data_IF_054529976867
#
_entry.id   IF_054529976867
#
_cell.length_a   1.000
_cell.length_b   1.000
_cell.length_c   1.000
_cell.angle_alpha   90.00
_cell.angle_beta   90.00
_cell.angle_gamma   90.00
#
_symmetry.space_group_name_H-M   'P 1'
#
loop_
_entity.id
_entity.type
_entity.pdbx_description
1 polymer ?
#
# COMPACT_ATOMS: atom_id res chain seq x y z
N UNK A 1 19.47 1.77 -10.86
CA UNK A 1 18.86 3.01 -9.31
C UNK A 1 18.06 1.91 -9.01
N UNK A 2 18.00 1.98 -7.96
CA UNK A 2 17.10 0.85 -7.07
C UNK A 2 15.94 1.05 -7.31
N UNK A 3 14.98 -0.08 -7.22
CA UNK A 3 13.52 -0.10 -7.40
C UNK A 3 13.26 0.71 -5.95
N UNK A 4 11.70 0.98 -5.54
CA UNK A 4 11.90 1.59 -4.79
C UNK A 4 10.15 0.58 -3.87
N UNK A 5 9.43 0.79 -2.98
CA UNK A 5 8.32 0.72 -2.49
C UNK A 5 7.87 1.73 -1.80
N UNK A 6 5.99 1.70 -1.88
CA UNK A 6 5.66 2.80 -0.92
C UNK A 6 4.48 1.60 -0.22
N UNK A 7 4.68 1.73 0.81
CA UNK A 7 4.17 0.52 1.89
C UNK A 7 3.15 1.24 2.94
N UNK A 8 2.07 0.93 2.83
CA UNK A 8 0.92 1.86 3.72
C UNK A 8 0.64 0.49 4.44
N UNK A 9 0.94 0.87 5.67
CA UNK A 9 0.23 -0.50 6.81
C UNK A 9 -1.00 0.12 7.70
N UNK A 10 -1.80 -0.53 7.34
CA UNK A 10 -3.09 0.09 7.88
C UNK A 10 -3.57 -1.19 9.30
N UNK A 11 -4.37 -0.63 10.09
CA UNK A 11 -4.72 -1.76 11.48
C UNK A 11 -6.24 -1.48 11.26
N UNK A 12 -6.60 -2.87 11.39
CA UNK A 12 -8.37 -2.95 11.26
C UNK A 12 -8.80 -3.56 12.47
N UNK A 13 -9.05 -2.59 13.73
CA UNK A 13 -8.69 -3.36 15.08
C UNK A 13 -9.91 -4.58 15.21
N UNK A 14 -11.44 -4.07 14.83
CA UNK A 14 -12.52 -4.58 14.61
C UNK A 14 -12.95 -5.81 13.81
N UNK A 15 -12.63 -7.26 14.02
CA UNK A 15 -12.50 -8.34 13.16
C UNK A 15 -14.06 -7.83 12.33
N UNK A 16 -14.95 -7.56 12.72
CA UNK A 16 -16.16 -7.09 11.82
C UNK A 16 -16.08 -6.50 10.90
N UNK A 17 -14.66 -5.51 10.70
CA UNK A 17 -14.45 -4.50 9.54
C UNK A 17 -13.62 -5.02 8.72
N UNK A 18 -12.83 -6.56 9.17
CA UNK A 18 -11.66 -7.12 8.24
C UNK A 18 -12.03 -7.24 6.57
N UNK A 19 -13.57 -8.23 6.36
CA UNK A 19 -14.10 -8.68 5.23
C UNK A 19 -14.41 -7.30 4.19
N UNK A 20 -15.39 -6.49 4.79
CA UNK A 20 -15.58 -5.57 4.13
C UNK A 20 -14.17 -4.46 3.86
N UNK A 21 -13.78 -4.38 4.87
CA UNK A 21 -12.10 -3.74 4.39
C UNK A 21 -11.17 -4.37 3.45
N UNK A 22 -11.14 -6.07 3.03
CA UNK A 22 -10.42 -6.65 2.18
C UNK A 22 -11.28 -6.28 1.05
N UNK A 23 -12.58 -6.15 0.77
CA UNK A 23 -13.08 -6.34 -0.64
C UNK A 23 -12.97 -5.00 -1.13
N UNK A 24 -13.02 -3.48 -0.17
CA UNK A 24 -12.94 -2.36 -0.61
C UNK A 24 -11.79 -2.58 -1.70
N UNK A 25 -10.76 -2.93 -0.94
CA UNK A 25 -9.29 -2.85 -1.01
C UNK A 25 -8.88 -3.03 -2.45
N UNK A 26 -10.03 -4.47 -2.60
CA UNK A 26 -9.44 -5.03 -3.74
C UNK A 26 -10.13 -4.84 -5.10
N UNK A 27 -11.57 -4.32 -4.70
CA UNK A 27 -12.43 -4.20 -5.86
C UNK A 27 -12.19 -2.47 -6.02
N UNK A 28 -11.78 -1.41 -5.21
CA UNK A 28 -11.74 -0.30 -5.54
C UNK A 28 -10.90 0.33 -5.52
N UNK A 29 -9.90 0.54 -4.10
CA UNK A 29 -8.69 1.38 -3.58
C UNK A 29 -7.51 0.96 -4.51
N UNK A 30 -7.32 -0.31 -4.63
CA UNK A 30 -5.62 -0.96 -4.92
C UNK A 30 -5.71 -0.64 -6.61
N UNK A 31 -6.83 -1.36 -7.04
CA UNK A 31 -6.38 -0.59 -9.04
C UNK A 31 -6.75 0.72 -8.82
N UNK A 32 -7.27 1.37 -8.17
CA UNK A 32 -7.44 2.87 -8.53
C UNK A 32 -5.82 3.82 -8.17
N UNK A 33 -5.53 3.03 -6.82
CA UNK A 33 -4.29 3.79 -6.40
C UNK A 33 -3.21 3.52 -7.05
N UNK A 34 -2.75 2.35 -7.89
CA UNK A 34 -2.00 2.00 -9.04
C UNK A 34 -2.20 2.81 -10.01
N UNK A 35 -3.16 3.10 -10.47
CA UNK A 35 -3.13 3.92 -11.81
C UNK A 35 -3.25 5.57 -11.41
N UNK A 36 -3.36 6.09 -10.19
CA UNK A 36 -3.28 7.32 -9.67
C UNK A 36 -1.79 7.65 -9.36
N UNK A 37 -1.10 6.66 -8.68
CA UNK A 37 0.30 6.36 -8.15
C UNK A 37 1.41 6.58 -9.52
N UNK A 38 0.57 5.60 -10.90
CA UNK A 38 1.55 5.60 -11.51
C UNK A 38 3.02 4.04 -11.49
N UNK A 39 1.92 3.36 -10.40
CA UNK A 39 3.19 2.11 -9.92
C UNK A 39 3.35 1.07 -10.49
N UNK A 40 4.33 0.56 -10.89
CA UNK A 40 4.37 -0.66 -11.66
C UNK A 40 3.84 -1.74 -11.64
N UNK A 41 3.29 -2.22 -10.20
CA UNK A 41 2.37 -2.92 -9.87
C UNK A 41 2.20 -2.75 -8.24
N UNK A 42 0.93 -3.29 -7.63
CA UNK A 42 0.76 -3.06 -6.77
C UNK A 42 0.99 -4.87 -5.78
N UNK A 43 0.40 -5.06 -4.62
CA UNK A 43 0.23 -6.06 -3.90
C UNK A 43 -0.30 -6.30 -2.83
N UNK A 44 -1.32 -6.53 -2.01
CA UNK A 44 -1.74 -6.66 -0.56
C UNK A 44 -1.23 -7.30 0.25
N UNK A 45 -1.17 -7.61 1.29
CA UNK A 45 -0.48 -8.99 2.30
C UNK A 45 -1.65 -8.53 4.06
N UNK A 46 -2.02 -9.55 4.66
CA UNK A 46 -3.05 -9.69 5.60
C UNK A 46 -1.58 -10.39 7.03
N UNK A 47 -1.62 -9.89 7.58
CA UNK A 47 0.03 -10.38 8.55
C UNK A 47 -1.07 -11.58 9.10
N UNK A 48 -0.08 -12.73 9.34
CA UNK A 48 -0.37 -13.76 9.56
C UNK A 48 -0.21 -13.96 11.15
N UNK A 49 0.77 -13.24 11.83
CA UNK A 49 1.39 -12.66 13.46
C UNK A 49 0.25 -11.55 14.36
N UNK A 50 0.21 -10.88 13.10
CA UNK A 50 -0.56 -9.58 13.92
C UNK A 50 -2.29 -9.45 12.84
N UNK A 51 -3.42 -10.34 12.84
CA UNK A 51 -4.34 -10.55 12.06
C UNK A 51 -5.11 -8.93 11.82
N UNK A 52 -4.63 -8.04 12.55
CA UNK A 52 -5.45 -6.72 12.44
C UNK A 52 -4.69 -5.81 11.46
N UNK A 53 -4.07 -6.58 10.99
CA UNK A 53 -2.59 -5.67 10.34
C UNK A 53 -2.25 -5.96 8.97
N UNK A 54 -2.87 -5.35 7.91
CA UNK A 54 -2.87 -5.07 6.56
C UNK A 54 -1.59 -4.20 5.77
N UNK A 55 -1.20 -4.43 5.15
CA UNK A 55 -0.19 -4.26 4.32
C UNK A 55 -0.61 -3.98 2.82
N UNK A 56 -0.22 -3.03 1.82
CA UNK A 56 -0.46 -2.51 0.78
C UNK A 56 0.70 -2.38 0.06
N UNK A 57 1.56 -2.81 -1.10
CA UNK A 57 2.69 -2.32 -1.89
C UNK A 57 2.10 -1.63 -2.85
N UNK A 58 3.06 -0.97 -3.11
CA UNK A 58 3.42 -0.11 -4.20
C UNK A 58 4.70 0.17 -5.52
N UNK A 59 5.05 -0.31 -6.52
CA UNK A 59 6.46 -0.71 -7.09
C UNK A 59 6.73 0.46 -8.19
N UNK A 60 7.34 0.98 -7.57
CA UNK A 60 8.29 2.36 -8.12
C UNK A 60 9.60 1.66 -9.04
N UNK A 61 10.26 2.46 -10.06
CA UNK A 61 11.23 2.76 -10.50
C UNK A 61 12.63 2.36 -9.84
N UNK A 62 12.21 3.66 -8.91
CA UNK A 62 12.93 4.53 -7.60
C UNK A 62 12.26 5.11 -6.87
N UNK A 63 13.20 5.40 -6.07
CA UNK A 63 12.83 6.20 -4.34
C UNK A 63 12.03 7.54 -5.29
N UNK A 64 12.95 8.27 -6.25
CA UNK A 64 12.67 9.88 -6.52
C UNK A 64 10.90 9.49 -7.12
N UNK A 65 10.70 8.46 -8.11
CA UNK A 65 9.46 8.45 -8.37
C UNK A 65 7.84 8.15 -7.36
N UNK A 66 8.76 7.00 -6.49
CA UNK A 66 7.77 7.09 -5.29
C UNK A 66 7.39 8.35 -4.34
N UNK A 67 8.58 9.11 -4.05
CA UNK A 67 8.02 10.56 -3.64
C UNK A 67 7.45 11.12 -4.14
N UNK A 68 7.55 11.41 -5.36
CA UNK A 68 6.60 12.53 -6.25
C UNK A 68 5.50 11.53 -6.23
N UNK A 69 5.06 10.59 -6.18
CA UNK A 69 3.46 9.70 -6.65
C UNK A 69 2.99 10.34 -4.78
N UNK A 70 3.43 10.84 -3.91
CA UNK A 70 2.95 10.17 -2.44
C UNK A 70 2.85 12.22 -2.44
N UNK A 71 3.34 12.78 -2.93
CA UNK A 71 3.90 14.52 -2.95
C UNK A 71 3.06 15.24 -3.72
N UNK A 72 2.61 14.18 -4.58
CA UNK A 72 1.49 14.93 -5.80
C UNK A 72 0.04 14.91 -5.00
N UNK A 73 -0.47 16.07 -5.48
CA UNK A 73 -1.79 16.44 -5.82
C UNK A 73 -2.88 15.72 -5.98
N UNK A 74 -2.72 14.47 -7.13
CA UNK A 74 -3.46 13.60 -7.48
C UNK A 74 -3.88 12.65 -7.01
N UNK A 75 -2.71 12.66 -5.68
CA UNK A 75 -2.89 11.07 -4.65
C UNK A 75 -3.79 11.78 -3.53
N UNK A 76 -4.23 12.93 -3.51
CA UNK A 76 -5.38 13.34 -2.45
C UNK A 76 -6.73 13.09 -2.24
N UNK A 77 -7.29 12.85 -3.66
CA UNK A 77 -8.74 12.29 -3.67
C UNK A 77 -8.36 10.70 -3.32
N UNK A 78 -7.32 10.35 -3.31
CA UNK A 78 -7.20 8.95 -1.98
C UNK A 78 -6.94 8.46 -1.00
N UNK A 79 -6.16 10.10 -0.66
CA UNK A 79 -6.54 10.21 0.93
C UNK A 79 -7.80 10.33 1.46
N UNK A 80 -8.08 11.23 1.14
CA UNK A 80 -9.41 11.88 1.37
C UNK A 80 -10.49 10.55 0.86
N UNK A 81 -10.79 9.62 -0.28
CA UNK A 81 -11.80 8.57 0.10
C UNK A 81 -11.10 7.70 1.09
N UNK A 82 -10.31 7.21 1.24
CA UNK A 82 -9.79 6.16 2.11
C UNK A 82 -9.93 7.03 3.87
N UNK A 83 -10.13 8.00 3.96
CA UNK A 83 -10.52 8.84 5.45
C UNK A 83 -12.15 8.82 5.48
N UNK A 84 -12.83 9.05 4.44
CA UNK A 84 -13.60 9.39 4.25
C UNK A 84 -14.85 7.79 4.65
N UNK A 85 -14.23 6.81 4.31
CA UNK A 85 -14.73 5.23 4.34
C UNK A 85 -14.14 4.41 5.64
N UNK A 86 -13.56 4.65 5.68
CA UNK A 86 -12.40 3.88 7.03
C UNK A 86 -12.18 5.08 8.05
N UNK A 87 -11.73 6.12 8.04
CA UNK A 87 -11.33 6.68 9.03
C UNK A 87 -10.16 6.28 10.15
N UNK A 88 -11.23 6.61 11.46
CA UNK A 88 -10.51 5.71 12.32
C UNK A 88 -10.90 4.47 12.32
N UNK A 89 -11.25 3.72 12.03
CA UNK A 89 -11.43 2.46 11.80
C UNK A 89 -10.17 1.62 11.11
N UNK A 90 -9.57 2.53 10.58
CA UNK A 90 -8.06 1.90 9.94
C UNK A 90 -7.16 2.83 9.96
N UNK A 91 -6.98 3.07 11.58
CA UNK A 91 -5.63 3.90 11.20
C UNK A 91 -4.40 3.45 10.21
N UNK A 92 -3.75 3.93 9.71
CA UNK A 92 -2.54 3.57 8.78
C UNK A 92 -1.71 4.94 8.80
N UNK A 93 -0.48 4.12 8.42
CA UNK A 93 0.81 5.22 8.08
C UNK A 93 1.48 4.04 6.71
N UNK A 94 2.32 5.12 6.52
CA UNK A 94 3.19 4.97 5.09
C UNK A 94 4.29 5.17 5.05
N UNK A 95 5.32 4.46 4.50
CA UNK A 95 6.68 4.67 4.18
C UNK A 95 7.09 4.70 2.98
N UNK A 96 8.49 4.99 2.41
CA UNK A 96 8.76 4.45 0.96
C UNK A 96 10.15 3.78 1.45
N UNK A 97 10.43 2.57 1.23
CA UNK A 97 11.25 1.73 1.00
C UNK A 97 12.11 1.45 -0.05
N UNK A 98 13.60 1.21 0.10
CA UNK A 98 14.58 1.35 -1.28
C UNK A 98 14.77 0.23 -1.06
N UNK A 99 14.60 -0.75 -2.65
CA UNK A 99 15.09 -2.08 -2.26
C UNK A 99 16.53 -2.06 -2.64
N UNK A 100 17.58 -2.69 -1.43
CA UNK A 100 18.84 -2.18 -1.89
C UNK A 100 19.72 -3.70 -2.02
N UNK A 101 18.85 -4.75 -2.14
CA UNK A 101 19.32 -6.16 -2.57
C UNK A 101 18.19 -6.65 -2.78
N UNK A 102 18.11 -7.76 -4.27
CA UNK A 102 17.22 -8.57 -4.33
C UNK A 102 18.40 -9.71 -4.69
N UNK A 103 18.14 -11.02 -4.30
CA UNK A 103 18.92 -11.96 -4.49
C UNK A 103 18.29 -13.45 -4.77
N UNK A 104 18.67 -14.42 -5.56
CA UNK A 104 17.89 -15.18 -5.33
C UNK A 104 19.09 -16.48 -5.38
N UNK A 105 18.68 -17.49 -4.48
CA UNK A 105 19.51 -18.83 -4.13
C UNK A 105 20.38 -19.16 -5.33
N UNK A 106 21.52 -19.75 -5.12
CA UNK A 106 21.90 -20.26 -6.09
C UNK A 106 21.37 -21.58 -6.56
N UNK A 107 21.46 -21.78 -7.75
CA UNK A 107 21.34 -23.21 -8.51
C UNK A 107 22.50 -24.36 -8.45
N UNK A 108 21.77 -24.84 -7.79
CA UNK A 108 22.86 -26.28 -7.78
C UNK A 108 23.49 -26.35 -9.11
#
# INVERSE_FOLDING_TARGET
MSAALLVVRAEVPDPADRGPFDHWYATDHLPWAIRVFGARRGWRCWSRTEPAVHYAFYEFADVAEAQAATDSDKSAPLVADFDRVWGDRAPRRREILEIVQQTEPATP
#
